data_IF_334202510443
#
_entry.id   IF_334202510443
#
_cell.length_a   1.000
_cell.length_b   1.000
_cell.length_c   1.000
_cell.angle_alpha   90.00
_cell.angle_beta   90.00
_cell.angle_gamma   90.00
#
_symmetry.space_group_name_H-M   'P 1'
#
loop_
_entity.id
_entity.type
_entity.pdbx_description
1 polymer ?
#
# COMPACT_ATOMS: atom_id res chain seq x y z
N UNK A 1 -24.49 13.55 29.47
CA UNK A 1 -23.65 13.81 29.55
C UNK A 1 -22.19 12.81 28.55
N UNK A 2 -22.67 11.68 28.63
CA UNK A 2 -22.21 10.52 27.31
C UNK A 2 -22.17 10.89 25.82
N UNK A 3 -23.35 11.71 25.36
CA UNK A 3 -23.82 12.46 23.93
C UNK A 3 -22.71 13.15 23.84
N UNK A 4 -22.36 14.05 24.22
CA UNK A 4 -21.43 14.99 24.19
C UNK A 4 -19.73 14.46 23.91
N UNK A 5 -19.33 13.17 24.86
CA UNK A 5 -18.45 13.14 24.76
C UNK A 5 -18.40 11.89 23.50
N UNK A 6 -18.78 11.14 22.96
CA UNK A 6 -19.31 10.41 22.01
C UNK A 6 -19.22 10.94 20.27
N UNK A 7 -19.85 12.27 20.79
CA UNK A 7 -19.97 13.49 19.58
C UNK A 7 -18.69 14.11 19.64
N UNK A 8 -18.09 14.68 20.73
CA UNK A 8 -16.39 15.19 20.56
C UNK A 8 -15.28 13.76 20.02
N UNK A 9 -15.31 12.37 20.21
CA UNK A 9 -15.10 11.26 19.93
C UNK A 9 -14.81 11.46 18.39
N UNK A 10 -16.22 11.27 17.78
CA UNK A 10 -16.02 11.08 16.08
C UNK A 10 -16.02 11.96 15.67
N UNK A 11 -15.39 13.27 15.81
CA UNK A 11 -15.25 14.83 15.69
C UNK A 11 -13.79 14.91 15.36
N UNK A 12 -13.15 13.91 16.40
CA UNK A 12 -11.76 14.32 16.75
C UNK A 12 -10.90 13.23 15.95
N UNK A 13 -11.54 12.14 16.37
CA UNK A 13 -10.87 10.36 16.95
C UNK A 13 -10.64 10.01 15.08
N UNK A 14 -11.34 10.84 14.28
CA UNK A 14 -12.05 10.00 12.97
C UNK A 14 -11.23 10.94 12.15
N UNK A 15 -10.83 12.07 12.16
CA UNK A 15 -9.94 12.62 10.85
C UNK A 15 -8.82 12.13 11.64
N UNK A 16 -8.46 11.95 12.82
CA UNK A 16 -7.03 11.74 12.98
C UNK A 16 -6.86 10.12 12.70
N UNK A 17 -8.00 9.29 12.75
CA UNK A 17 -7.76 7.87 12.02
C UNK A 17 -7.74 7.81 10.81
N UNK A 18 -8.65 8.82 9.90
CA UNK A 18 -8.43 8.84 8.57
C UNK A 18 -6.77 9.59 7.81
N UNK A 19 -6.52 10.25 8.69
CA UNK A 19 -5.48 11.23 8.49
C UNK A 19 -3.93 10.07 8.40
N UNK A 20 -3.98 9.36 9.35
CA UNK A 20 -3.13 8.34 9.51
C UNK A 20 -3.14 7.42 8.73
N UNK A 21 -4.61 6.51 8.41
CA UNK A 21 -4.52 5.71 7.17
C UNK A 21 -4.18 6.15 6.45
N UNK A 22 -4.65 7.48 5.67
CA UNK A 22 -4.47 7.81 4.29
C UNK A 22 -2.73 8.02 4.17
N UNK A 23 -1.89 8.69 5.16
CA UNK A 23 -0.19 8.59 5.07
C UNK A 23 -0.18 7.03 5.40
N UNK A 24 -0.37 6.21 5.73
CA UNK A 24 0.22 5.00 5.80
C UNK A 24 -0.07 4.16 4.20
N UNK A 25 -1.34 4.50 3.40
CA UNK A 25 -1.66 4.21 2.06
C UNK A 25 -0.88 4.80 1.45
N UNK A 26 -0.64 5.91 1.46
CA UNK A 26 0.36 6.94 0.40
C UNK A 26 1.78 6.41 0.69
N UNK A 27 2.43 6.05 1.77
CA UNK A 27 3.54 5.19 2.16
C UNK A 27 3.75 3.53 1.47
N UNK A 28 3.13 3.57 1.52
CA UNK A 28 2.64 1.74 1.03
C UNK A 28 2.68 1.35 -0.85
N UNK A 29 1.96 2.91 -1.14
CA UNK A 29 2.12 2.78 -2.69
C UNK A 29 3.30 3.53 -2.95
N UNK A 30 3.55 4.18 -2.36
CA UNK A 30 5.06 4.83 -2.54
C UNK A 30 6.21 3.65 -2.13
N UNK A 31 6.00 3.46 -1.71
CA UNK A 31 7.04 1.89 -0.96
C UNK A 31 7.47 0.46 -1.78
N UNK A 32 8.41 0.47 -2.42
CA UNK A 32 10.22 0.75 -1.96
C UNK A 32 10.53 1.82 -2.46
N UNK A 33 9.91 2.39 -4.23
CA UNK A 33 10.83 3.36 -4.70
C UNK A 33 10.95 4.34 -4.58
N UNK A 34 10.34 5.10 -3.81
CA UNK A 34 10.68 6.46 -3.92
C UNK A 34 11.47 6.54 -1.80
N UNK A 35 10.48 5.51 -1.60
CA UNK A 35 10.76 5.86 -0.11
C UNK A 35 10.38 4.38 0.81
N UNK A 36 11.50 4.33 2.08
CA UNK A 36 11.30 3.07 3.04
C UNK A 36 12.30 1.69 1.70
N UNK A 37 12.87 1.84 0.94
CA UNK A 37 13.12 0.77 0.02
C UNK A 37 13.70 -0.26 0.55
N UNK A 38 14.42 -0.36 1.53
CA UNK A 38 14.82 -1.50 2.21
C UNK A 38 13.96 -2.14 3.49
N UNK A 39 12.41 -1.20 3.54
CA UNK A 39 11.81 -1.67 4.84
C UNK A 39 10.39 -2.42 4.81
N UNK A 40 10.24 -1.83 3.33
CA UNK A 40 8.49 -2.02 3.07
C UNK A 40 8.58 -2.20 1.52
N UNK A 41 8.00 -3.01 1.66
CA UNK A 41 7.53 -3.87 -0.19
C UNK A 41 6.85 -4.77 0.18
N UNK A 42 5.70 -5.22 -0.95
CA UNK A 42 4.90 -5.80 -1.46
C UNK A 42 5.08 -7.10 -1.47
N UNK A 43 6.35 -7.60 -2.69
CA UNK A 43 7.32 -8.74 -2.49
C UNK A 43 8.71 -8.59 -2.38
N UNK A 44 9.28 -9.78 -1.25
CA UNK A 44 10.78 -9.70 -1.33
C UNK A 44 11.34 -10.76 -2.00
N UNK A 45 12.14 -11.39 -2.31
CA UNK A 45 13.50 -12.09 -2.63
C UNK A 45 14.81 -12.12 -1.57
N UNK A 46 14.24 -12.91 -0.67
CA UNK A 46 16.39 -12.62 -0.04
C UNK A 46 16.89 -14.16 0.37
N UNK A 47 17.76 -14.33 0.06
CA UNK A 47 18.43 -15.72 -0.04
C UNK A 47 18.39 -16.27 1.30
N UNK A 48 18.10 -17.47 1.25
CA UNK A 48 18.30 -18.21 2.45
C UNK A 48 19.83 -18.77 2.79
N UNK A 49 19.63 -18.05 4.29
CA UNK A 49 21.15 -18.27 5.04
C UNK A 49 21.94 -19.90 5.30
N UNK A 50 21.80 -20.95 4.79
CA UNK A 50 21.68 -21.64 4.48
C UNK A 50 22.71 -22.37 4.07
N UNK A 51 23.14 -21.30 3.01
CA UNK A 51 24.54 -21.28 2.45
C UNK A 51 25.82 -21.78 3.26
N UNK A 52 26.32 -22.59 3.29
CA UNK A 52 27.69 -22.64 4.81
C UNK A 52 28.76 -22.02 4.37
N UNK A 53 28.55 -20.88 3.15
CA UNK A 53 29.79 -20.37 2.43
C UNK A 53 29.95 -18.40 2.97
N UNK A 54 29.05 -18.47 3.72
CA UNK A 54 29.43 -16.95 3.74
C UNK A 54 29.05 -15.71 3.38
N UNK A 55 28.81 -16.06 2.00
CA UNK A 55 28.35 -14.90 1.11
C UNK A 55 27.23 -13.97 1.24
N UNK A 56 27.00 -12.24 1.03
CA UNK A 56 25.87 -12.14 1.49
C UNK A 56 25.01 -12.63 -0.04
N UNK A 57 24.24 -12.72 -0.33
CA UNK A 57 23.61 -12.80 -1.83
C UNK A 57 22.55 -11.41 -1.71
N UNK A 58 22.32 -11.69 -2.76
CA UNK A 58 21.27 -10.21 -3.57
C UNK A 58 20.02 -10.55 -3.12
N UNK A 59 19.27 -9.23 -2.22
CA UNK A 59 17.85 -9.56 -2.26
C UNK A 59 17.26 -8.53 -3.01
N UNK A 60 16.07 -8.88 -3.14
CA UNK A 60 14.64 -8.13 -4.06
C UNK A 60 13.70 -7.59 -3.55
N UNK A 61 13.48 -5.98 -3.88
CA UNK A 61 12.08 -5.60 -3.14
C UNK A 61 11.40 -5.23 -4.14
N UNK A 62 10.41 -5.56 -4.88
CA UNK A 62 9.28 -5.64 -5.56
C UNK A 62 7.80 -4.38 -4.68
N UNK A 63 7.43 -3.51 -5.86
CA UNK A 63 6.37 -2.97 -5.00
C UNK A 63 5.37 -2.42 -6.35
N UNK A 64 4.34 -2.00 -6.30
CA UNK A 64 3.39 -1.48 -7.26
C UNK A 64 3.66 -0.22 -8.28
N UNK A 65 4.72 0.22 -7.92
CA UNK A 65 5.51 1.04 -9.30
C UNK A 65 6.68 1.16 -9.22
N UNK A 66 7.48 0.04 -9.07
CA UNK A 66 8.57 -0.04 -9.46
C UNK A 66 9.48 -1.05 -8.44
N UNK A 67 10.79 -1.21 -8.82
CA UNK A 67 11.41 -2.70 -7.82
C UNK A 67 12.77 -2.14 -7.18
N UNK A 68 13.19 -2.16 -6.31
CA UNK A 68 14.55 -1.90 -5.42
C UNK A 68 15.37 -3.52 -5.39
N UNK A 69 16.66 -3.37 -6.38
CA UNK A 69 17.68 -4.50 -5.80
C UNK A 69 18.73 -4.10 -4.62
N UNK A 70 19.18 -4.92 -4.06
CA UNK A 70 20.87 -4.97 -3.33
C UNK A 70 21.11 -6.01 -3.43
N UNK A 71 22.73 -5.74 -4.30
CA UNK A 71 23.65 -6.89 -4.51
C UNK A 71 23.96 -7.72 -3.23
N UNK A 72 24.29 -6.70 -2.29
CA UNK A 72 25.09 -7.46 -0.75
C UNK A 72 24.17 -6.89 0.30
N UNK A 73 24.75 -7.32 1.47
CA UNK A 73 23.51 -6.36 2.89
C UNK A 73 24.70 -5.06 3.17
N UNK A 74 25.48 -5.35 2.56
CA UNK A 74 26.38 -3.42 2.94
C UNK A 74 26.04 -2.45 1.25
N UNK A 75 25.59 -3.21 0.19
CA UNK A 75 25.68 -2.12 -0.74
C UNK A 75 24.52 -1.26 -0.62
N UNK A 76 24.44 -0.40 -1.69
CA UNK A 76 23.59 0.88 -2.35
C UNK A 76 22.47 -0.30 -2.52
N UNK A 77 21.12 0.06 -2.50
CA UNK A 77 19.93 -0.13 -2.85
C UNK A 77 19.76 0.24 -4.50
N UNK A 78 19.82 0.03 -5.70
CA UNK A 78 19.29 0.43 -7.08
C UNK A 78 17.57 0.23 -6.89
N UNK A 79 17.26 1.07 -7.41
CA UNK A 79 15.97 1.40 -7.60
C UNK A 79 15.47 1.98 -9.36
N UNK A 80 14.14 1.35 -9.45
CA UNK A 80 14.00 1.62 -10.69
C UNK A 80 13.06 2.56 -10.52
N UNK A 81 12.78 3.60 -11.80
CA UNK A 81 11.84 4.96 -12.20
C UNK A 81 10.26 4.01 -11.95
N UNK A 82 10.39 4.72 -10.93
CA UNK A 82 8.72 4.73 -10.82
C UNK A 82 7.73 5.13 -11.91
N UNK A 83 6.68 4.45 -12.58
CA UNK A 83 5.87 3.65 -13.30
C UNK A 83 4.87 2.99 -13.07
N UNK A 84 3.59 3.84 -13.78
CA UNK A 84 2.08 2.85 -13.56
C UNK A 84 2.48 1.37 -14.16
N UNK A 85 3.47 1.06 -14.86
CA UNK A 85 3.36 -0.27 -15.69
C UNK A 85 5.26 -0.07 -15.59
N UNK A 86 5.26 -0.38 -13.86
CA UNK A 86 6.78 -1.00 -13.70
C UNK A 86 7.50 -2.09 -15.26
N UNK A 87 8.93 -1.53 -15.10
CA UNK A 87 9.32 -3.01 -15.77
C UNK A 87 10.72 -3.18 -14.64
N UNK A 88 10.71 -4.36 -14.25
CA UNK A 88 11.45 -4.76 -13.23
C UNK A 88 12.89 -5.21 -13.56
N UNK A 89 14.23 -4.58 -13.38
CA UNK A 89 15.44 -4.94 -13.79
C UNK A 89 15.41 -6.28 -12.86
N UNK A 90 15.95 -7.55 -13.31
CA UNK A 90 16.11 -8.61 -12.64
C UNK A 90 18.34 -9.02 -13.14
N UNK A 91 18.74 -8.07 -12.83
CA UNK A 91 20.24 -8.09 -13.91
C UNK A 91 21.37 -8.80 -12.47
N UNK A 92 20.67 -8.69 -11.60
CA UNK A 92 21.60 -9.11 -10.49
C UNK A 92 20.94 -10.30 -9.96
N UNK A 93 19.73 -11.02 -10.15
CA UNK A 93 19.27 -12.43 -9.87
C UNK A 93 20.30 -13.12 -10.93
N UNK A 94 20.27 -14.66 -10.30
CA UNK A 94 21.18 -15.73 -11.82
C UNK A 94 19.97 -15.91 -12.44
N UNK A 95 20.92 -15.88 -13.68
CA UNK A 95 19.86 -16.46 -15.18
C UNK A 95 19.10 -17.53 -14.96
N UNK A 96 19.63 -18.58 -13.74
CA UNK A 96 18.33 -19.75 -13.74
C UNK A 96 17.17 -18.83 -13.13
N UNK A 97 17.16 -18.18 -12.80
CA UNK A 97 15.31 -17.85 -12.37
C UNK A 97 14.04 -17.11 -12.75
N UNK A 98 13.28 -17.73 -13.49
CA UNK A 98 12.24 -17.43 -14.24
C UNK A 98 11.62 -16.30 -14.17
N UNK A 99 11.96 -15.15 -14.52
CA UNK A 99 12.05 -13.63 -14.92
C UNK A 99 10.74 -13.28 -15.21
N UNK A 100 10.04 -14.46 -15.88
CA UNK A 100 8.51 -13.85 -16.63
C UNK A 100 7.61 -14.09 -15.48
N UNK A 101 7.68 -14.76 -14.55
CA UNK A 101 6.78 -15.08 -13.03
C UNK A 101 6.65 -13.82 -12.20
N UNK A 102 7.62 -12.81 -12.53
CA UNK A 102 7.52 -11.74 -11.33
C UNK A 102 7.00 -10.67 -12.42
N UNK A 103 5.67 -10.65 -12.89
CA UNK A 103 5.29 -9.13 -13.31
C UNK A 103 4.14 -8.75 -12.59
N UNK A 104 4.24 -7.47 -12.61
CA UNK A 104 3.30 -6.16 -11.95
C UNK A 104 1.83 -7.25 -12.27
N UNK A 105 0.80 -6.72 -11.40
CA UNK A 105 -0.47 -6.85 -11.95
C UNK A 105 -1.06 -5.69 -13.05
N UNK A 106 -1.22 -5.83 -14.25
CA UNK A 106 -1.70 -4.89 -15.43
C UNK A 106 -3.12 -3.85 -14.39
N UNK A 107 -2.61 -2.49 -14.26
CA UNK A 107 -2.89 -1.39 -14.36
C UNK A 107 -3.38 -1.39 -12.44
N UNK A 108 -2.90 -1.79 -11.87
CA UNK A 108 -3.10 -2.29 -10.47
C UNK A 108 -2.46 -0.80 -9.85
N UNK A 109 -1.60 -0.77 -10.18
CA UNK A 109 -0.90 0.92 -9.86
C UNK A 109 -1.53 2.50 -9.73
N UNK A 110 -2.61 2.14 -11.31
CA UNK A 110 -3.48 2.97 -11.58
C UNK A 110 -4.75 3.13 -10.73
N UNK A 111 -5.62 1.76 -10.54
CA UNK A 111 -6.30 1.56 -9.68
C UNK A 111 -6.26 1.93 -8.14
N UNK A 112 -5.06 1.78 -7.29
CA UNK A 112 -4.54 1.93 -6.40
C UNK A 112 -5.14 3.51 -6.05
N UNK A 113 -3.82 4.74 -7.17
CA UNK A 113 -3.97 6.16 -7.43
C UNK A 113 -5.17 6.80 -7.12
N UNK A 114 -6.12 6.04 -8.09
CA UNK A 114 -7.66 6.52 -7.87
C UNK A 114 -8.43 6.65 -6.77
N UNK A 115 -8.41 5.20 -6.16
CA UNK A 115 -8.99 5.19 -4.55
C UNK A 115 -8.35 6.09 -4.22
N UNK A 116 -6.99 6.46 -3.84
CA UNK A 116 -5.91 7.21 -2.87
C UNK A 116 -6.58 9.17 -3.36
N UNK A 117 -6.98 9.11 -4.78
CA UNK A 117 -7.34 10.03 -4.68
C UNK A 117 -8.70 10.40 -3.86
N UNK A 118 -9.90 9.31 -4.75
CA UNK A 118 -11.40 9.72 -3.91
C UNK A 118 -11.09 9.50 -2.37
N UNK A 119 -10.57 8.71 -1.41
CA UNK A 119 -9.91 8.57 -0.57
C UNK A 119 -9.14 10.29 0.20
N UNK A 120 -8.68 11.32 -0.42
CA UNK A 120 -8.20 12.61 -0.28
C UNK A 120 -9.02 13.17 -0.31
N UNK A 121 -9.90 13.22 -1.38
CA UNK A 121 -10.86 13.98 -1.45
C UNK A 121 -11.92 14.16 -0.39
N UNK A 122 -12.31 12.76 -0.09
CA UNK A 122 -13.09 12.20 1.20
C UNK A 122 -12.72 12.86 2.14
N UNK A 123 -11.69 12.98 2.62
CA UNK A 123 -11.02 13.52 3.87
C UNK A 123 -11.00 14.79 3.79
N UNK A 124 -10.65 15.44 3.17
CA UNK A 124 -10.58 17.15 2.69
C UNK A 124 -11.99 17.27 3.07
N UNK A 125 -13.28 16.54 2.50
CA UNK A 125 -14.56 17.47 2.43
C UNK A 125 -15.46 16.99 3.83
N UNK A 126 -14.51 15.91 4.44
CA UNK A 126 -15.25 15.05 5.75
C UNK A 126 -14.38 16.31 6.71
N UNK A 127 -13.04 16.89 7.04
CA UNK A 127 -12.63 17.85 7.76
C UNK A 127 -13.55 18.78 7.35
N UNK A 128 -13.51 19.22 6.37
CA UNK A 128 -14.04 20.84 6.02
C UNK A 128 -15.60 20.68 6.90
N UNK A 129 -16.17 19.65 7.09
CA UNK A 129 -17.69 19.32 7.79
C UNK A 129 -17.60 19.59 8.66
N UNK A 130 -16.75 18.58 9.01
CA UNK A 130 -16.52 18.56 11.09
C UNK A 130 -16.43 20.16 11.40
N UNK A 131 -15.30 20.65 11.06
CA UNK A 131 -15.00 22.30 11.04
C UNK A 131 -16.01 23.46 10.45
N UNK A 132 -16.66 23.23 10.36
CA UNK A 132 -17.82 23.94 9.40
C UNK A 132 -18.05 25.20 10.67
N UNK A 133 -18.43 24.76 12.12
CA UNK A 133 -18.74 25.71 12.58
C UNK A 133 -17.60 26.58 13.44
N UNK A 134 -16.26 26.44 12.70
CA UNK A 134 -15.48 27.28 12.46
C UNK A 134 -15.24 28.04 11.16
N UNK A 135 -15.41 27.78 10.12
CA UNK A 135 -15.77 28.34 8.92
C UNK A 135 -16.61 29.07 9.14
N UNK A 136 -16.47 30.22 7.98
CA UNK A 136 -17.09 31.56 8.25
C UNK A 136 -19.00 31.35 7.43
N UNK A 137 -19.81 32.10 7.89
CA UNK A 137 -20.99 31.64 7.50
C UNK A 137 -21.41 30.86 5.87
N UNK A 138 -20.57 31.58 4.76
CA UNK A 138 -20.71 31.50 3.23
C UNK A 138 -20.04 29.45 2.90
N UNK A 139 -18.72 29.33 4.26
CA UNK A 139 -18.43 27.86 4.14
C UNK A 139 -19.91 26.95 4.28
N UNK A 140 -20.02 27.58 5.84
CA UNK A 140 -20.57 26.62 6.52
C UNK A 140 -22.37 26.59 5.53
N UNK A 141 -22.86 27.42 5.27
CA UNK A 141 -24.03 27.15 4.08
C UNK A 141 -23.82 26.75 2.61
N UNK A 142 -22.30 26.65 2.37
CA UNK A 142 -22.64 25.54 1.09
C UNK A 142 -22.06 24.24 1.46
N UNK A 143 -21.61 24.00 2.99
CA UNK A 143 -21.57 22.47 3.32
C UNK A 143 -22.36 21.87 3.87
N UNK A 144 -23.50 22.59 4.30
CA UNK A 144 -24.98 22.34 4.27
C UNK A 144 -25.97 22.03 3.58
N UNK A 145 -25.71 21.65 2.51
CA UNK A 145 -26.22 21.77 0.97
C UNK A 145 -25.93 19.97 1.25
N UNK A 146 -27.56 19.21 1.07
CA UNK A 146 -27.43 17.86 1.22
C UNK A 146 -26.71 17.55 -0.14
N UNK A 147 -26.59 17.85 -0.83
CA UNK A 147 -26.00 17.25 -2.29
C UNK A 147 -24.65 17.54 -2.04
N UNK A 148 -23.78 17.91 -1.15
CA UNK A 148 -22.46 17.83 -0.74
C UNK A 148 -22.65 16.32 -0.08
N UNK A 149 -23.10 16.23 0.92
CA UNK A 149 -23.12 14.87 1.86
C UNK A 149 -23.31 14.06 1.18
N UNK A 150 -24.20 13.78 0.44
CA UNK A 150 -24.72 12.68 -0.83
C UNK A 150 -23.03 12.48 -1.66
N UNK A 151 -22.97 13.38 -2.13
CA UNK A 151 -21.88 13.22 -2.94
C UNK A 151 -20.82 12.46 -2.41
N UNK A 152 -20.17 13.47 -1.39
CA UNK A 152 -19.18 12.93 -0.18
C UNK A 152 -19.41 11.50 0.26
N UNK A 153 -20.24 11.16 0.82
CA UNK A 153 -20.63 9.61 1.06
C UNK A 153 -20.36 8.57 0.13
N UNK A 154 -21.24 9.01 -1.14
CA UNK A 154 -20.76 8.23 -2.39
C UNK A 154 -19.33 8.24 -3.22
N UNK A 155 -18.70 9.04 -2.91
CA UNK A 155 -17.03 8.98 -3.10
C UNK A 155 -16.33 8.78 -2.32
N UNK A 156 -16.78 8.53 -0.60
CA UNK A 156 -15.92 7.21 0.50
C UNK A 156 -16.50 5.91 -0.50
N UNK A 157 -17.49 5.77 -0.55
CA UNK A 157 -18.29 4.38 -0.50
C UNK A 157 -17.46 3.77 -1.73
N UNK A 158 -17.04 4.54 -3.42
CA UNK A 158 -17.02 4.07 -4.47
C UNK A 158 -15.14 3.86 -4.19
N UNK A 159 -14.96 5.16 -3.67
CA UNK A 159 -13.02 4.97 -3.22
C UNK A 159 -12.75 3.64 -2.36
N UNK A 160 -13.27 3.56 -1.42
CA UNK A 160 -13.13 1.67 -0.88
C UNK A 160 -13.11 0.70 -1.08
N UNK A 161 -14.60 1.08 -2.05
CA UNK A 161 -14.72 -0.21 -3.04
C UNK A 161 -13.27 -0.82 -3.56
N UNK A 162 -13.03 0.29 -4.52
CA UNK A 162 -12.24 0.46 -5.65
C UNK A 162 -10.62 -0.02 -4.62
N UNK A 163 -10.33 0.37 -4.13
CA UNK A 163 -9.88 0.53 -2.71
C UNK A 163 -9.17 -1.22 -2.48
N UNK A 164 -10.30 -1.29 -1.81
CA UNK A 164 -10.37 -2.61 -1.23
C UNK A 164 -10.19 -3.90 -2.42
N UNK A 165 -11.08 -3.96 -3.53
CA UNK A 165 -11.08 -4.79 -4.80
C UNK A 165 -9.72 -4.98 -4.94
N UNK A 166 -9.08 -3.22 -5.24
CA UNK A 166 -7.68 -3.46 -6.06
C UNK A 166 -6.63 -4.38 -4.87
N UNK A 167 -6.59 -4.05 -3.68
CA UNK A 167 -5.89 -4.58 -2.66
C UNK A 167 -5.94 -6.33 -2.63
N UNK A 168 -7.29 -6.59 -2.87
CA UNK A 168 -7.03 -8.10 -3.14
C UNK A 168 -6.92 -8.97 -3.94
N UNK A 169 -6.85 -8.53 -5.06
CA UNK A 169 -5.58 -8.84 -6.70
C UNK A 169 -4.96 -8.48 -6.82
N UNK A 170 -4.45 -7.55 -5.96
CA UNK A 170 -2.96 -7.40 -5.95
C UNK A 170 -2.33 -8.43 -4.81
N UNK A 171 -3.07 -9.16 -3.51
CA UNK A 171 -2.49 -9.72 -2.52
C UNK A 171 -2.49 -11.27 -3.31
N UNK A 172 -3.86 -11.54 -4.27
CA UNK A 172 -3.66 -12.94 -5.02
C UNK A 172 -2.75 -13.16 -5.84
N UNK A 173 -2.27 -12.16 -6.75
CA UNK A 173 -1.62 -11.85 -7.51
C UNK A 173 -0.34 -12.23 -6.99
N UNK A 174 0.52 -11.15 -6.11
CA UNK A 174 1.76 -12.00 -5.37
C UNK A 174 1.59 -12.90 -4.75
N UNK A 175 0.67 -13.32 -4.08
CA UNK A 175 0.65 -14.64 -3.38
C UNK A 175 0.85 -15.74 -4.27
N UNK A 176 0.27 -15.60 -6.04
CA UNK A 176 0.55 -16.57 -6.52
C UNK A 176 2.51 -16.33 -6.95
N UNK A 177 2.37 -15.70 -6.92
CA UNK A 177 3.71 -15.19 -8.06
C UNK A 177 4.95 -15.82 -6.88
N UNK A 178 4.64 -15.85 -5.64
CA UNK A 178 5.58 -16.25 -4.66
C UNK A 178 5.32 -17.93 -4.60
N UNK A 179 4.55 -18.45 -4.92
CA UNK A 179 3.85 -19.91 -5.04
C UNK A 179 4.85 -20.75 -6.07
N UNK A 180 4.49 -19.86 -7.19
CA UNK A 180 5.19 -20.46 -8.45
C UNK A 180 6.38 -19.96 -8.78
N UNK A 181 7.07 -18.90 -7.77
CA UNK A 181 8.43 -18.54 -7.53
C UNK A 181 9.30 -19.72 -7.01
N UNK A 182 8.70 -19.97 -5.50
CA UNK A 182 9.13 -20.99 -4.63
C UNK A 182 9.16 -22.27 -5.34
N UNK A 183 7.60 -22.87 -6.28
CA UNK A 183 8.02 -24.02 -6.70
C UNK A 183 8.61 -24.43 -8.09
N UNK A 184 9.53 -23.09 -8.62
CA UNK A 184 10.24 -23.29 -10.02
C UNK A 184 11.92 -23.39 -9.41
N UNK A 185 12.17 -23.12 -8.10
CA UNK A 185 13.14 -23.40 -7.77
C UNK A 185 13.49 -24.87 -7.73
N UNK A 186 14.86 -24.87 -8.58
CA UNK A 186 15.59 -26.36 -8.79
C UNK A 186 16.30 -26.24 -6.80
N UNK A 187 16.30 -28.09 -6.45
CA UNK A 187 17.10 -27.82 -5.45
C UNK A 187 18.03 -27.34 -4.75
N UNK A 188 19.25 -26.60 -5.39
CA UNK A 188 20.24 -26.05 -5.89
C UNK A 188 20.17 -24.74 -5.04
N UNK A 189 19.43 -24.06 -5.83
CA UNK A 189 19.15 -22.56 -5.28
C UNK A 189 18.20 -22.43 -4.43
N UNK A 190 19.06 -21.69 -3.26
CA UNK A 190 19.02 -20.87 -1.83
C UNK A 190 17.81 -19.82 -1.73
N UNK A 191 17.01 -19.08 -2.84
CA UNK A 191 16.66 -18.22 -2.86
C UNK A 191 14.86 -18.23 -2.73
N UNK A 192 14.66 -17.56 -1.26
CA UNK A 192 13.09 -17.41 -0.68
C UNK A 192 12.28 -16.36 -1.35
N UNK A 193 11.17 -16.63 -1.62
CA UNK A 193 10.49 -15.50 -1.91
C UNK A 193 9.68 -15.52 -1.16
N UNK A 194 9.20 -14.35 -0.05
CA UNK A 194 7.96 -14.05 0.70
C UNK A 194 7.52 -12.67 0.39
N UNK A 195 6.27 -12.63 0.53
CA UNK A 195 5.03 -11.26 0.78
C UNK A 195 5.78 -10.79 1.26
N UNK A 196 5.40 -9.61 1.49
CA UNK A 196 6.27 -8.55 1.96
C UNK A 196 5.71 -7.88 3.04
N UNK A 197 5.56 -6.83 4.22
CA UNK A 197 5.34 -6.29 4.85
C UNK A 197 4.39 -4.74 4.22
N UNK A 198 4.33 -4.59 3.24
CA UNK A 198 3.10 -3.68 2.92
C UNK A 198 1.75 -4.01 2.47
N UNK A 199 1.67 -5.48 2.62
CA UNK A 199 0.43 -5.79 2.88
C UNK A 199 0.19 -5.41 4.59
N UNK A 200 0.71 -6.11 5.23
CA UNK A 200 0.30 -6.23 6.81
C UNK A 200 0.40 -4.46 7.19
N UNK A 201 0.90 -3.76 6.57
CA UNK A 201 0.36 -2.01 6.79
C UNK A 201 -0.65 -1.68 6.02
N UNK A 202 -1.16 -1.88 5.09
CA UNK A 202 -2.32 -1.70 4.73
C UNK A 202 -3.28 -2.12 5.17
N UNK A 203 -3.41 -4.11 5.59
CA UNK A 203 -4.94 -4.61 6.08
C UNK A 203 -5.00 -3.87 7.36
N UNK A 204 -3.75 -3.56 8.26
CA UNK A 204 -4.36 -3.26 9.63
C UNK A 204 -4.49 -1.57 9.58
N UNK A 205 -4.46 -0.84 8.53
CA UNK A 205 -5.43 0.10 8.49
C UNK A 205 -7.05 0.35 7.73
N UNK A 206 -6.98 -1.09 7.13
CA UNK A 206 -8.49 -1.13 6.35
C UNK A 206 -9.11 -1.99 7.18
N UNK A 207 -8.61 -2.69 8.48
CA UNK A 207 -9.43 -3.24 9.53
C UNK A 207 -9.27 -2.52 10.81
N UNK A 208 -8.63 -2.17 11.34
CA UNK A 208 -8.67 -1.42 12.33
C UNK A 208 -9.86 -0.85 12.89
N UNK A 209 -10.41 -0.06 12.62
CA UNK A 209 -12.00 0.45 12.18
C UNK A 209 -13.18 -0.05 12.56
N UNK A 210 -12.71 -1.37 12.02
CA UNK A 210 -13.76 -2.18 12.13
C UNK A 210 -13.86 -3.09 13.55
N UNK A 211 -12.85 -3.21 14.71
CA UNK A 211 -12.61 -4.01 15.57
C UNK A 211 -12.55 -2.94 16.76
N UNK A 212 -13.24 -1.90 17.01
CA UNK A 212 -13.35 -0.92 18.36
C UNK A 212 -14.55 -1.01 18.60
N UNK A 213 -15.65 -1.95 18.19
CA UNK A 213 -17.13 -1.96 18.58
C UNK A 213 -17.13 -3.48 19.10
N UNK A 214 -16.56 -3.75 20.24
CA UNK A 214 -16.36 -5.04 20.88
C UNK A 214 -16.70 -4.49 22.54
#
# INVERSE_FOLDING_TARGET
MIAGLSKAVVLYLTPLLALTSLILSFLAFLAPSLLLQDRVALFTVTPSSNSSDGTDGASFFLGLLGSCSRPTNDAAVDCTIPAFRPTYDFSDLPDDIPQILISSPPSAGAFVAVSLGFSSAFFLVYTFGSFRHKMGEKMAAAMDKPLIQRLTAWMGFIGFFIGFTTHVIVRMWFDKTVNDFNGSLSQNVKDVASIGNAFTSEYLVSFHPANGVH
#
